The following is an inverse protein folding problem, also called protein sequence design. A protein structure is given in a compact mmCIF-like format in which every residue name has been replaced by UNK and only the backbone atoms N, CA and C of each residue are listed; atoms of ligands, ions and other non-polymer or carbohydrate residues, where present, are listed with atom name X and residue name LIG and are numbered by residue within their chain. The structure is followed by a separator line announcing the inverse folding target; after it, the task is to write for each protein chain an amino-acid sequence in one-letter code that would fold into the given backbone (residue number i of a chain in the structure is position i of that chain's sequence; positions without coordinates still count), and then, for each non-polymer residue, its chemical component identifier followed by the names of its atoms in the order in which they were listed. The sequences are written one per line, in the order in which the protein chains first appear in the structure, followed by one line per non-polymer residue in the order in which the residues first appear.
data_IF_265654283396
#
_entry.id   IF_265654283396
#
_cell.length_a   1.000
_cell.length_b   1.000
_cell.length_c   1.000
_cell.angle_alpha   90.00
_cell.angle_beta   90.00
_cell.angle_gamma   90.00
#
_symmetry.space_group_name_H-M   'P 1'
#
loop_
_entity.id
_entity.type
_entity.pdbx_description
1 polymer ?
#
# COMPACT_ATOMS: atom_id res chain seq x y z
N UNK A 1 46.91 -3.17 17.63
CA UNK A 1 45.67 -3.79 18.06
C UNK A 1 44.36 -2.69 17.54
N UNK A 2 44.61 -0.97 17.40
CA UNK A 2 43.56 -0.21 17.32
C UNK A 2 43.55 -0.39 16.00
N UNK A 3 44.07 -0.24 15.11
CA UNK A 3 44.11 -0.75 13.45
C UNK A 3 43.49 -1.64 13.02
N UNK A 4 43.41 -2.45 13.52
CA UNK A 4 42.86 -4.29 13.31
C UNK A 4 41.42 -3.68 13.90
N UNK A 5 40.80 -3.10 14.53
CA UNK A 5 39.24 -3.33 14.92
C UNK A 5 38.95 -1.70 13.70
N UNK A 6 39.45 -1.19 13.30
CA UNK A 6 38.97 -0.12 12.26
C UNK A 6 38.93 -0.86 11.16
N UNK A 7 40.07 -1.78 10.46
CA UNK A 7 39.65 -2.74 9.86
C UNK A 7 38.44 -3.48 9.59
N UNK A 8 38.23 -3.87 10.69
CA UNK A 8 37.25 -4.90 11.11
C UNK A 8 35.50 -4.14 10.78
N UNK A 9 35.83 -3.11 11.61
CA UNK A 9 34.81 -1.92 11.00
C UNK A 9 34.10 -1.48 9.88
N UNK A 10 35.42 -1.02 9.57
CA UNK A 10 35.04 -0.63 7.53
C UNK A 10 34.77 -2.18 6.52
N UNK A 11 35.52 -3.50 7.32
CA UNK A 11 34.79 -4.17 6.47
C UNK A 11 33.23 -4.59 6.84
N UNK A 12 32.82 -4.80 7.95
CA UNK A 12 31.31 -4.13 8.41
C UNK A 12 30.58 -3.61 7.39
N UNK A 13 30.75 -2.37 7.57
CA UNK A 13 29.94 -1.40 6.97
C UNK A 13 30.24 -1.47 5.24
N UNK A 14 31.31 -2.05 4.62
CA UNK A 14 31.03 -2.57 3.32
C UNK A 14 29.90 -3.56 2.83
N UNK A 15 29.63 -4.46 4.11
CA UNK A 15 28.86 -5.85 4.04
C UNK A 15 27.55 -5.54 4.07
N UNK A 16 27.13 -4.27 5.08
CA UNK A 16 26.15 -3.44 4.73
C UNK A 16 25.27 -2.89 3.79
N UNK A 17 26.46 -2.56 2.36
CA UNK A 17 25.86 -2.05 1.40
C UNK A 17 25.97 -2.40 -0.06
N UNK A 18 26.01 -3.92 0.48
CA UNK A 18 26.16 -5.29 -0.62
C UNK A 18 23.84 -5.96 -0.55
N UNK A 19 23.57 -5.32 0.49
CA UNK A 19 22.56 -6.03 0.31
C UNK A 19 21.42 -4.76 -0.01
N UNK A 20 20.14 -5.31 -0.55
CA UNK A 20 19.18 -4.89 -0.37
C UNK A 20 18.39 -4.71 0.40
N UNK A 21 18.83 -3.00 1.28
CA UNK A 21 18.36 -2.93 2.55
C UNK A 21 16.83 -2.37 2.13
N UNK A 22 16.32 -2.99 3.16
CA UNK A 22 14.97 -2.55 3.45
C UNK A 22 14.70 -1.37 4.16
N UNK A 23 14.37 -0.58 3.79
CA UNK A 23 14.80 0.82 4.44
C UNK A 23 12.97 1.15 4.74
N UNK A 24 12.31 1.18 5.54
CA UNK A 24 10.96 1.63 6.36
C UNK A 24 10.73 3.32 5.72
N UNK A 25 9.35 2.98 4.91
CA UNK A 25 9.06 4.29 4.12
C UNK A 25 7.60 4.17 4.53
N UNK A 26 6.47 5.65 3.84
CA UNK A 26 5.66 5.47 3.27
C UNK A 26 4.76 4.07 2.39
N UNK A 27 3.65 3.87 2.74
CA UNK A 27 2.98 2.90 2.01
C UNK A 27 2.85 3.35 0.27
N UNK A 28 3.40 2.74 -0.56
CA UNK A 28 2.89 3.07 -1.81
C UNK A 28 2.54 2.19 -2.70
N UNK A 29 1.97 2.63 -3.92
CA UNK A 29 1.42 2.19 -4.84
C UNK A 29 2.24 1.69 -6.26
N UNK A 30 2.86 0.17 -6.48
CA UNK A 30 3.26 -0.06 -7.48
C UNK A 30 2.88 -0.12 -8.67
N UNK A 31 1.81 -0.85 -8.57
CA UNK A 31 1.16 -1.09 -9.62
C UNK A 31 -0.74 -0.59 -10.10
N UNK A 32 -1.18 -0.23 -11.09
CA UNK A 32 -2.60 0.18 -10.95
C UNK A 32 -3.34 -0.38 -12.13
N UNK A 33 -4.18 -1.45 -12.21
CA UNK A 33 -5.20 -1.17 -13.43
C UNK A 33 -6.15 -1.13 -12.96
N UNK A 34 -6.77 -0.25 -13.80
CA UNK A 34 -8.00 0.35 -13.99
C UNK A 34 -9.19 -0.31 -14.86
N UNK A 35 -10.41 -0.76 -14.43
CA UNK A 35 -11.17 -1.38 -15.73
C UNK A 35 -12.85 -0.13 -14.84
N UNK A 36 -12.98 0.74 -16.20
CA UNK A 36 -13.68 1.78 -15.84
C UNK A 36 -13.67 2.51 -14.52
N UNK A 37 -14.08 2.84 -13.94
CA UNK A 37 -13.99 3.83 -11.79
C UNK A 37 -13.55 2.79 -11.18
N UNK A 38 -13.08 1.26 -11.09
CA UNK A 38 -12.76 0.50 -10.56
C UNK A 38 -11.36 0.28 -10.39
N UNK A 39 -10.90 0.16 -9.34
CA UNK A 39 -9.28 0.37 -9.28
C UNK A 39 -8.66 -0.79 -8.72
N UNK A 40 -7.36 -1.68 -9.26
CA UNK A 40 -6.89 -2.65 -8.55
C UNK A 40 -5.11 -2.12 -8.60
N UNK A 41 -4.92 -2.19 -7.48
CA UNK A 41 -3.81 -1.89 -6.75
C UNK A 41 -3.14 -2.78 -6.46
N UNK A 42 -1.41 -3.15 -6.29
CA UNK A 42 -0.55 -3.49 -5.52
C UNK A 42 0.24 -2.41 -4.86
N UNK A 43 0.25 -2.95 -3.65
CA UNK A 43 0.14 -2.03 -2.78
C UNK A 43 1.71 -2.44 -1.66
N UNK A 44 2.58 -1.96 -1.12
CA UNK A 44 3.74 -2.46 -0.62
C UNK A 44 3.68 -1.29 0.40
N UNK A 45 3.97 -2.22 1.38
CA UNK A 45 3.79 -1.24 3.02
C UNK A 45 5.35 -0.47 3.54
N UNK A 46 5.75 -0.81 2.81
CA UNK A 46 7.50 -0.15 3.48
C UNK A 46 7.75 -0.24 4.62
N UNK A 47 7.42 -1.57 5.43
CA UNK A 47 7.77 -2.17 6.54
C UNK A 47 7.87 -3.64 7.33
N UNK A 48 8.33 -4.30 8.19
CA UNK A 48 8.64 -5.56 8.19
C UNK A 48 7.19 -6.70 8.63
N UNK A 49 6.28 -5.74 9.59
CA UNK A 49 5.06 -5.83 9.74
C UNK A 49 3.98 -4.99 10.01
N UNK A 50 3.25 -5.33 9.70
CA UNK A 50 1.52 -3.98 9.94
C UNK A 50 0.91 -4.74 11.38
N UNK A 51 1.31 -3.94 12.29
CA UNK A 51 0.62 -4.10 13.23
C UNK A 51 -0.86 -4.28 13.92
N UNK A 52 -1.47 -2.86 13.06
CA UNK A 52 -3.20 -3.01 13.01
C UNK A 52 -3.51 -2.72 11.48
N UNK A 53 -3.95 -4.11 11.20
CA UNK A 53 -4.69 -3.84 9.73
C UNK A 53 -5.49 -2.49 9.22
N UNK A 54 -6.43 -2.83 10.15
CA UNK A 54 -7.42 -2.16 9.93
C UNK A 54 -7.36 -0.06 10.14
N UNK A 55 -6.17 0.22 10.84
CA UNK A 55 -5.44 1.38 10.77
C UNK A 55 -4.79 1.60 9.30
N UNK A 56 -3.75 0.80 8.82
CA UNK A 56 -3.69 0.61 7.78
C UNK A 56 -3.98 0.46 6.95
N UNK A 57 -5.35 -0.17 6.54
CA UNK A 57 -6.04 0.19 5.36
C UNK A 57 -6.78 0.79 5.38
N UNK A 58 -7.04 1.85 6.69
CA UNK A 58 -8.19 3.50 7.01
C UNK A 58 -6.82 4.37 5.89
N UNK A 59 -5.79 4.23 6.61
CA UNK A 59 -4.37 4.93 6.03
C UNK A 59 -4.17 5.48 4.37
N UNK A 60 -4.31 3.90 3.86
CA UNK A 60 -4.58 3.37 2.52
C UNK A 60 -5.61 4.35 1.64
N UNK A 61 -6.77 3.99 2.49
CA UNK A 61 -7.89 4.97 1.28
C UNK A 61 -7.93 6.06 1.76
N UNK A 62 -7.40 7.15 2.89
CA UNK A 62 -6.99 8.43 2.78
C UNK A 62 -5.77 8.69 1.83
N UNK A 63 -4.98 7.79 1.35
CA UNK A 63 -3.85 8.32 0.29
C UNK A 63 -4.35 8.12 -0.82
N UNK A 64 -5.85 7.29 -1.15
CA UNK A 64 -6.35 7.13 -2.74
C UNK A 64 -7.26 8.24 -2.66
N UNK A 65 -8.03 9.11 -1.76
CA UNK A 65 -8.70 9.91 -1.57
C UNK A 65 -7.80 11.08 -1.79
N UNK A 66 -6.76 11.46 -1.23
CA UNK A 66 -6.07 12.32 -1.53
C UNK A 66 -5.16 12.36 -2.53
N UNK A 67 -5.04 11.57 -3.29
CA UNK A 67 -3.85 11.10 -4.51
C UNK A 67 -2.78 11.25 -4.18
N UNK A 68 -2.04 10.52 -2.69
CA UNK A 68 -0.42 11.08 -2.33
C UNK A 68 0.25 10.00 -2.42
N UNK A 69 0.25 9.11 -3.26
CA UNK A 69 1.22 8.13 -3.30
C UNK A 69 2.21 8.68 -4.42
N UNK A 70 3.54 8.03 -3.72
CA UNK A 70 4.70 8.90 -4.62
C UNK A 70 4.80 8.15 -6.01
N UNK A 71 5.05 6.57 -6.51
CA UNK A 71 5.14 6.67 -7.31
C UNK A 71 4.13 6.57 -8.36
N UNK A 72 3.06 6.31 -8.26
CA UNK A 72 1.60 6.07 -9.08
C UNK A 72 0.55 7.81 -8.22
N UNK A 73 0.24 8.56 -9.20
CA UNK A 73 -0.40 9.03 -9.97
C UNK A 73 -2.07 8.77 -10.31
N UNK A 74 -3.29 8.68 -9.89
CA UNK A 74 -4.16 8.34 -10.39
C UNK A 74 -4.75 9.70 -11.25
N UNK A 75 -5.33 9.52 -12.56
CA UNK A 75 -6.02 10.45 -13.43
C UNK A 75 -7.37 10.38 -13.07
N UNK A 76 -7.51 11.77 -12.89
CA UNK A 76 -8.96 12.07 -12.46
C UNK A 76 -9.85 12.59 -13.62
N UNK A 77 -9.52 12.36 -15.07
CA UNK A 77 -10.04 12.66 -15.81
C UNK A 77 -11.81 11.95 -16.28
N UNK A 78 -11.53 11.13 -15.44
CA UNK A 78 -13.37 10.46 -15.85
C UNK A 78 -14.03 9.81 -14.34
N UNK A 79 -13.42 11.03 -13.24
CA UNK A 79 -13.80 11.23 -12.03
C UNK A 79 -12.93 10.39 -10.88
N UNK A 80 -13.59 10.48 -9.62
CA UNK A 80 -12.84 9.37 -8.57
C UNK A 80 -13.25 8.25 -8.75
N UNK A 81 -12.39 7.51 -7.90
CA UNK A 81 -12.64 5.80 -8.19
C UNK A 81 -13.77 5.13 -7.46
N UNK A 82 -14.87 4.55 -8.01
CA UNK A 82 -16.19 3.68 -7.26
C UNK A 82 -15.93 2.79 -6.67
N UNK A 83 -14.60 2.35 -6.74
CA UNK A 83 -14.03 0.89 -6.10
C UNK A 83 -13.15 0.77 -6.24
N UNK A 84 -12.31 0.33 -4.70
CA UNK A 84 -10.95 0.05 -4.50
C UNK A 84 -10.52 -1.21 -4.03
N UNK A 85 -9.99 -1.88 -5.28
CA UNK A 85 -9.45 -3.56 -4.59
C UNK A 85 -7.98 -3.02 -4.25
N UNK A 86 -7.02 -3.68 -2.83
CA UNK A 86 -5.49 -3.47 -3.09
C UNK A 86 -5.17 -4.88 -2.66
N UNK A 87 -4.08 -5.25 -3.30
CA UNK A 87 -3.50 -6.57 -2.65
C UNK A 87 -2.10 -5.93 -2.25
N UNK A 88 -1.70 -6.28 -0.94
CA UNK A 88 -0.99 -5.47 0.05
C UNK A 88 0.37 -6.71 -0.07
N UNK A 89 1.56 -6.46 0.57
CA UNK A 89 2.61 -7.13 -0.07
C UNK A 89 3.79 -5.93 1.48
N UNK A 90 4.49 -6.28 2.07
CA UNK A 90 5.42 -5.84 2.93
C UNK A 90 6.87 -4.93 1.87
N UNK A 91 6.91 -6.03 1.31
CA UNK A 91 8.45 -5.12 0.79
C UNK A 91 8.33 -5.71 -1.18
N UNK A 92 8.47 -4.36 -1.87
CA UNK A 92 8.78 -4.93 -3.12
C UNK A 92 9.19 -6.09 -4.32
N UNK A 93 10.27 -6.52 -3.16
CA UNK A 93 10.77 -7.61 -3.88
C UNK A 93 10.30 -9.11 -3.52
N UNK A 94 8.94 -8.35 -2.59
CA UNK A 94 7.83 -9.86 -2.55
C UNK A 94 7.22 -10.14 -3.26
N UNK A 95 6.77 -9.02 -4.12
CA UNK A 95 5.86 -9.04 -4.90
C UNK A 95 5.91 -10.78 -5.92
N UNK A 96 7.00 -10.82 -6.60
CA UNK A 96 7.12 -12.28 -6.81
C UNK A 96 7.69 -13.07 -6.10
N UNK A 97 6.79 -14.19 -5.84
CA UNK A 97 7.32 -15.30 -5.06
C UNK A 97 6.42 -15.15 -3.65
N UNK A 98 6.41 -14.54 -3.42
CA UNK A 98 5.48 -14.34 -2.18
C UNK A 98 3.40 -14.15 -2.04
N UNK A 99 2.92 -14.34 -1.23
CA UNK A 99 1.27 -14.33 -1.13
C UNK A 99 1.26 -12.71 -0.59
N UNK A 100 0.10 -11.97 -0.80
CA UNK A 100 -0.01 -11.09 0.13
C UNK A 100 -0.12 -10.92 1.46
N UNK A 101 0.05 -9.96 1.95
CA UNK A 101 -0.25 -9.96 3.66
C UNK A 101 -1.50 -9.65 3.73
N UNK A 102 -2.25 -8.58 3.12
CA UNK A 102 -3.89 -8.67 3.83
C UNK A 102 -4.30 -7.93 2.08
N UNK A 103 -5.62 -8.27 2.25
CA UNK A 103 -6.31 -7.86 1.17
C UNK A 103 -7.16 -6.86 1.28
N UNK A 104 -7.63 -5.65 0.83
CA UNK A 104 -8.56 -4.68 1.08
C UNK A 104 -9.33 -4.50 -0.08
N UNK A 105 -10.45 -4.24 0.04
CA UNK A 105 -12.13 -3.82 -0.39
C UNK A 105 -12.56 -2.51 0.24
N UNK A 106 -13.00 -1.54 -0.82
CA UNK A 106 -13.24 0.04 -0.25
C UNK A 106 -14.43 0.05 -1.48
N UNK A 107 -16.02 -0.39 -1.30
CA UNK A 107 -16.77 -0.37 -1.88
C UNK A 107 -17.96 0.01 -1.23
N UNK A 108 -19.12 1.15 -2.49
CA UNK A 108 -20.44 0.89 -1.54
C UNK A 108 -20.89 0.13 -1.38
N UNK A 109 -21.97 0.40 0.03
CA UNK A 109 -22.59 -0.66 0.68
C UNK A 109 -23.60 -1.19 -0.05
N UNK A 110 -23.99 -0.45 -1.07
CA UNK A 110 -25.06 -0.69 -2.02
C UNK A 110 -24.45 -0.07 -3.53
N UNK A 111 -25.13 -0.89 -4.39
CA UNK A 111 -24.78 0.03 -6.01
C UNK A 111 -25.05 0.75 -6.21
N UNK A 112 -24.19 2.15 -6.61
CA UNK A 112 -24.42 3.08 -7.50
C UNK A 112 -24.05 3.71 -8.18
N UNK A 113 -23.67 4.27 -9.47
CA UNK A 113 -22.86 4.69 -10.03
C UNK A 113 -22.48 5.71 -10.22
N UNK A 114 -23.10 7.16 -9.21
CA UNK A 114 -23.00 7.82 -8.63
C UNK A 114 -21.68 8.31 -7.84
N UNK A 115 -21.86 7.49 -7.02
CA UNK A 115 -20.84 7.34 -6.05
C UNK A 115 -19.18 7.24 -6.41
N UNK A 116 -18.71 7.94 -5.67
CA UNK A 116 -17.41 8.09 -5.54
C UNK A 116 -16.54 7.86 -4.55
N UNK A 117 -15.22 7.46 -4.12
CA UNK A 117 -14.07 7.47 -2.71
C UNK A 117 -14.32 8.75 -2.34
N UNK A 118 -14.11 9.99 -2.74
CA UNK A 118 -14.04 11.46 -2.62
C UNK A 118 -15.42 12.18 -2.61
N UNK A 119 -16.18 12.26 -2.95
CA UNK A 119 -17.54 12.89 -2.95
C UNK A 119 -18.67 12.39 -2.13
N UNK A 120 -18.52 10.83 -2.03
CA UNK A 120 -19.37 9.72 -1.37
C UNK A 120 -19.04 9.19 -0.12
N UNK A 121 -17.57 9.09 0.37
CA UNK A 121 -17.11 8.26 1.39
C UNK A 121 -18.15 7.78 2.51
N UNK A 122 -19.41 8.29 2.75
CA UNK A 122 -20.21 8.25 3.85
C UNK A 122 -20.84 6.96 3.21
N UNK A 123 -20.70 6.30 1.93
CA UNK A 123 -21.76 5.45 1.16
C UNK A 123 -20.33 4.06 0.99
N UNK A 124 -19.56 3.81 1.66
CA UNK A 124 -18.58 3.42 1.13
C UNK A 124 -18.31 2.55 2.38
N UNK A 125 -18.06 1.24 1.98
CA UNK A 125 -17.65 0.19 3.40
C UNK A 125 -16.14 -0.38 3.09
N UNK A 126 -15.35 -0.42 4.16
CA UNK A 126 -13.77 -1.27 3.86
C UNK A 126 -13.89 -2.37 4.82
N UNK A 127 -13.45 -3.80 3.81
CA UNK A 127 -13.22 -4.45 3.98
C UNK A 127 -11.61 -5.34 3.98
N UNK A 128 -11.43 -5.79 5.23
CA UNK A 128 -9.87 -5.74 5.35
C UNK A 128 -10.25 -7.81 5.33
N UNK A 129 -9.62 -8.37 4.43
CA UNK A 129 -9.39 -10.49 4.59
C UNK A 129 -10.91 -10.46 4.21
N UNK A 130 -11.94 -10.00 3.81
CA UNK A 130 -13.24 -10.27 3.50
C UNK A 130 -14.04 -9.76 4.73
N UNK A 131 -13.63 -9.09 5.49
CA UNK A 131 -14.50 -8.99 6.74
C UNK A 131 -14.52 -7.47 6.46
N UNK A 132 -16.26 -7.42 7.32
CA UNK A 132 -16.09 -5.81 7.19
C UNK A 132 -15.52 -4.38 8.48
N UNK A 133 -15.17 -3.97 7.96
CA UNK A 133 -14.44 -3.24 9.19
C UNK A 133 -15.21 -1.89 9.60
N UNK A 134 -15.43 -2.46 11.11
CA UNK A 134 -16.27 -1.53 11.75
C UNK A 134 -15.92 -0.41 11.98
N UNK A 135 -16.83 0.62 12.08
CA UNK A 135 -16.61 2.54 12.50
C UNK A 135 -16.33 2.44 13.78
#
# INVERSE_FOLDING_TARGET
MKKFCLICFIVMLLLQGCGEAHLPADPDVVSSISMGRDQYLTVVANCDEIEDKEEFAWKLIEMCQENSFRTIKFSTDRGYAARIHMSVYLWKDEIKGHDTVMEIEYKPAEFNMDYDIVNNPDKFELYVDGELVEI
#
